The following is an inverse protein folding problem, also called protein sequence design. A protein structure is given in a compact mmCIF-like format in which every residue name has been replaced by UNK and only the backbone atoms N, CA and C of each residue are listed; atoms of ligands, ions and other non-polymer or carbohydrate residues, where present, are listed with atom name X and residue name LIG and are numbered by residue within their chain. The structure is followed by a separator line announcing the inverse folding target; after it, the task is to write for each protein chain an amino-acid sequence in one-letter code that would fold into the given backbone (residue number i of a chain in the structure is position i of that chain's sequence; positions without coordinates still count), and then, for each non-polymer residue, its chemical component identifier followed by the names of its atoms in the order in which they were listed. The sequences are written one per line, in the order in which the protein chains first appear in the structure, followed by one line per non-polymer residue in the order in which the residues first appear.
data_IF_675102025489
#
_entry.id   IF_675102025489
#
_cell.length_a   1.000
_cell.length_b   1.000
_cell.length_c   1.000
_cell.angle_alpha   90.00
_cell.angle_beta   90.00
_cell.angle_gamma   90.00
#
_symmetry.space_group_name_H-M   'P 1'
#
loop_
_entity.id
_entity.type
_entity.pdbx_description
1 polymer ?
#
# COMPACT_ATOMS: atom_id res chain seq x y z
N UNK A 1 8.08 -12.31 -2.87
CA UNK A 1 6.67 -13.39 -2.63
C UNK A 1 6.46 -13.45 -0.81
N UNK A 2 5.70 -13.57 -0.18
CA UNK A 2 5.11 -13.76 0.95
C UNK A 2 3.74 -14.94 1.09
N UNK A 3 4.37 -15.25 2.18
CA UNK A 3 3.25 -16.38 3.32
C UNK A 3 3.38 -16.06 4.53
N UNK A 4 1.87 -16.06 5.13
CA UNK A 4 1.73 -16.02 7.02
C UNK A 4 3.13 -16.58 7.53
N UNK A 5 4.41 -15.91 8.18
CA UNK A 5 4.92 -16.13 8.48
C UNK A 5 6.53 -16.68 8.16
N UNK A 6 6.28 -16.29 6.44
CA UNK A 6 7.52 -17.02 5.82
C UNK A 6 7.53 -16.26 4.82
N UNK A 7 8.89 -15.18 4.19
CA UNK A 7 9.07 -14.57 3.03
C UNK A 7 10.04 -15.55 2.01
N UNK A 8 9.77 -14.82 0.66
CA UNK A 8 10.38 -15.26 -0.04
C UNK A 8 11.73 -14.68 -0.96
N UNK A 9 12.95 -14.43 -0.87
CA UNK A 9 13.90 -13.73 -1.44
C UNK A 9 14.40 -14.12 -2.76
N UNK A 10 14.47 -13.68 -4.35
CA UNK A 10 15.10 -14.28 -4.76
C UNK A 10 16.83 -14.50 -4.82
N UNK A 11 17.27 -16.08 -4.87
CA UNK A 11 18.90 -15.88 -5.02
C UNK A 11 19.37 -14.47 -5.52
N UNK A 12 19.31 -14.59 -6.64
CA UNK A 12 20.06 -13.85 -8.17
C UNK A 12 19.93 -12.11 -7.24
N UNK A 13 18.97 -11.42 -6.31
CA UNK A 13 18.67 -10.02 -6.00
C UNK A 13 20.14 -9.30 -5.63
N UNK A 14 20.29 -8.26 -6.59
CA UNK A 14 20.89 -7.36 -6.39
C UNK A 14 21.59 -6.94 -4.69
N UNK A 15 22.41 -6.85 -4.22
CA UNK A 15 22.99 -6.41 -3.00
C UNK A 15 21.89 -5.00 -2.63
N UNK A 16 22.44 -3.95 -3.67
CA UNK A 16 21.23 -2.95 -3.02
C UNK A 16 20.19 -3.06 -2.99
N UNK A 17 19.29 -3.43 -3.87
CA UNK A 17 17.40 -4.41 -3.46
C UNK A 17 17.40 -4.98 -2.35
N UNK A 18 18.66 -5.61 -1.91
CA UNK A 18 18.41 -6.69 -0.71
C UNK A 18 17.40 -5.83 0.76
N UNK A 19 17.97 -4.80 1.02
CA UNK A 19 17.18 -4.34 2.05
C UNK A 19 15.90 -3.38 1.79
N UNK A 20 15.70 -3.33 1.06
CA UNK A 20 14.26 -2.73 0.33
C UNK A 20 13.35 -4.33 -0.01
N UNK A 21 13.82 -5.22 -0.54
CA UNK A 21 12.60 -6.52 -1.46
C UNK A 21 12.80 -7.07 0.65
N UNK A 22 14.04 -6.87 1.33
CA UNK A 22 13.20 -7.64 2.91
C UNK A 22 12.02 -7.39 3.67
N UNK A 23 12.53 -5.62 3.71
CA UNK A 23 11.32 -4.69 4.70
C UNK A 23 9.77 -4.96 3.51
N UNK A 24 10.18 -5.10 2.52
CA UNK A 24 8.77 -4.86 1.81
C UNK A 24 8.57 -6.41 1.95
N UNK A 25 9.07 -7.57 1.83
CA UNK A 25 8.09 -9.09 2.35
C UNK A 25 7.74 -9.24 3.89
N UNK A 26 9.14 -8.52 4.38
CA UNK A 26 8.23 -8.49 5.74
C UNK A 26 7.35 -7.44 6.35
N UNK A 27 6.89 -6.63 5.54
CA UNK A 27 5.38 -5.88 5.91
C UNK A 27 3.90 -6.68 5.14
N UNK A 28 4.79 -7.46 4.40
CA UNK A 28 3.42 -8.79 4.31
C UNK A 28 2.95 -9.50 4.92
N UNK A 29 3.42 -9.47 6.15
CA UNK A 29 3.41 -10.02 7.26
C UNK A 29 2.23 -9.48 8.50
N UNK A 30 1.98 -8.42 8.06
CA UNK A 30 1.29 -7.42 8.37
C UNK A 30 0.06 -6.92 7.67
N UNK A 31 0.39 -6.80 6.08
CA UNK A 31 -0.19 -6.15 5.48
C UNK A 31 -0.46 -7.67 4.09
N UNK A 32 -1.14 -8.49 4.40
CA UNK A 32 -1.20 -9.73 3.72
C UNK A 32 -1.70 -10.92 5.02
N UNK A 33 -0.58 -11.40 5.61
CA UNK A 33 -0.10 -12.09 6.29
C UNK A 33 -1.47 -11.98 7.91
N UNK A 34 -1.40 -10.87 8.56
CA UNK A 34 -2.38 -10.51 9.56
C UNK A 34 -3.89 -9.86 8.99
N UNK A 35 -3.64 -9.21 8.22
CA UNK A 35 -4.55 -8.60 7.32
C UNK A 35 -5.20 -8.82 5.90
N UNK A 36 -5.73 -9.87 5.85
CA UNK A 36 -5.85 -10.60 4.28
C UNK A 36 -6.55 -9.50 3.05
N UNK A 37 -6.30 -9.69 2.12
CA UNK A 37 -6.92 -8.64 0.94
C UNK A 37 -7.72 -9.97 -0.08
N UNK A 38 -8.23 -9.14 -1.06
CA UNK A 38 -8.31 -10.38 -2.48
C UNK A 38 -7.26 -9.39 -3.06
N UNK A 39 -5.56 -9.77 -3.33
CA UNK A 39 -4.52 -9.66 -4.19
C UNK A 39 -5.21 -9.23 -5.67
N UNK A 40 -5.97 -10.25 -6.01
CA UNK A 40 -5.89 -9.92 -7.56
C UNK A 40 -6.87 -9.01 -8.12
N UNK A 41 -8.27 -8.62 -7.09
CA UNK A 41 -9.22 -7.18 -7.54
C UNK A 41 -8.74 -6.15 -7.01
N UNK A 42 -7.94 -6.04 -5.33
CA UNK A 42 -7.94 -5.42 -4.79
C UNK A 42 -6.33 -4.99 -4.63
N UNK A 43 -5.12 -4.74 -5.36
CA UNK A 43 -3.81 -5.28 -5.01
C UNK A 43 -3.41 -3.99 -3.64
N UNK A 44 -3.73 -3.09 -4.22
CA UNK A 44 -3.34 -1.63 -3.25
C UNK A 44 -3.44 -1.63 -1.61
N UNK A 45 -3.89 -2.30 -1.11
CA UNK A 45 -4.20 -3.06 0.58
C UNK A 45 -2.94 -4.05 0.73
N UNK A 46 -2.62 -4.78 -0.07
CA UNK A 46 -1.02 -5.36 0.02
C UNK A 46 -0.09 -4.36 0.02
N UNK A 47 -0.19 -4.66 -2.02
CA UNK A 47 1.32 -3.99 -2.12
C UNK A 47 1.83 -2.80 -2.06
N UNK A 48 0.62 -1.89 -2.13
CA UNK A 48 0.93 -0.44 -2.09
C UNK A 48 1.40 -0.21 -0.74
N UNK A 49 0.38 -0.61 0.50
CA UNK A 49 1.17 -0.92 1.84
C UNK A 49 2.29 -1.00 2.20
N UNK A 50 2.34 -2.29 1.74
CA UNK A 50 4.08 -3.15 1.87
C UNK A 50 5.03 -2.25 1.23
N UNK A 51 4.86 -1.67 -0.23
CA UNK A 51 5.93 -0.52 -0.81
C UNK A 51 6.19 0.17 0.36
N UNK A 52 5.24 0.83 0.75
CA UNK A 52 5.25 2.79 1.34
C UNK A 52 5.85 2.14 2.49
N UNK A 53 5.73 1.06 3.49
CA UNK A 53 6.20 0.62 4.95
C UNK A 53 7.50 0.34 4.35
N UNK A 54 7.61 -0.48 3.71
CA UNK A 54 9.18 -0.41 3.43
C UNK A 54 10.18 0.65 3.07
N UNK A 55 9.72 1.74 2.10
CA UNK A 55 10.27 2.86 1.75
C UNK A 55 10.41 3.83 2.89
N UNK A 56 9.36 3.66 3.89
CA UNK A 56 9.19 4.76 4.27
C UNK A 56 10.23 4.43 6.01
N UNK A 57 10.17 3.48 6.20
CA UNK A 57 11.01 2.52 7.29
C UNK A 57 12.46 2.84 6.82
N UNK A 58 12.61 2.62 5.91
CA UNK A 58 14.07 3.21 4.64
C UNK A 58 14.68 4.07 4.17
N UNK A 59 13.66 4.85 4.57
CA UNK A 59 14.38 6.43 4.16
C UNK A 59 14.27 7.11 2.62
N UNK A 60 13.59 6.25 1.56
CA UNK A 60 13.52 5.88 0.23
C UNK A 60 12.36 6.19 -0.21
N UNK A 61 12.87 7.01 -1.32
CA UNK A 61 11.79 7.79 -2.73
C UNK A 61 11.90 7.32 -3.71
N UNK A 62 11.00 7.20 -4.46
CA UNK A 62 10.54 6.08 -6.05
C UNK A 62 9.37 7.33 -6.75
N UNK A 63 10.09 7.91 -8.17
CA UNK A 63 9.34 8.27 -8.58
C UNK A 63 9.25 7.36 -9.50
N UNK A 64 7.61 7.57 -9.92
CA UNK A 64 6.59 6.49 -11.12
C UNK A 64 7.53 7.48 -12.85
N UNK A 65 7.67 5.79 -13.41
CA UNK A 65 7.79 6.01 -15.04
C UNK A 65 6.57 5.89 -15.69
N UNK A 66 5.35 5.41 -15.22
CA UNK A 66 4.40 5.34 -16.16
C UNK A 66 3.63 6.43 -15.56
N UNK A 67 2.49 6.82 -16.40
CA UNK A 67 1.64 8.13 -16.40
C UNK A 67 0.80 7.84 -14.87
N UNK A 68 -0.38 8.78 -14.41
CA UNK A 68 -0.71 8.88 -13.55
C UNK A 68 -2.15 8.00 -13.97
N UNK A 69 -1.93 6.60 -13.00
CA UNK A 69 -3.17 5.76 -13.33
C UNK A 69 -3.99 5.47 -12.18
N UNK A 70 -5.05 4.53 -12.53
CA UNK A 70 -6.07 4.40 -11.20
C UNK A 70 -5.48 3.28 -10.12
N UNK A 71 -5.91 3.31 -8.81
CA UNK A 71 -5.54 2.33 -7.89
C UNK A 71 -6.53 1.06 -7.73
N UNK A 72 -7.68 1.39 -8.44
CA UNK A 72 -8.66 0.60 -7.89
C UNK A 72 -8.87 -0.38 -9.37
N UNK A 73 -8.48 -0.80 -9.77
CA UNK A 73 -8.35 -1.85 -10.88
C UNK A 73 -7.53 -3.23 -10.32
N UNK A 74 -8.43 -4.26 -11.32
CA UNK A 74 -7.48 -5.61 -10.74
C UNK A 74 -6.10 -5.88 -11.32
N UNK A 75 -5.35 -6.81 -10.86
CA UNK A 75 -3.93 -6.63 -11.73
C UNK A 75 -3.93 -6.84 -13.09
N UNK A 76 -5.21 -7.69 -13.20
CA UNK A 76 -5.64 -8.32 -14.71
C UNK A 76 -5.79 -6.90 -15.35
N UNK A 77 -5.88 -5.77 -15.29
CA UNK A 77 -6.34 -3.86 -15.82
C UNK A 77 -5.42 -3.34 -16.42
N UNK A 78 -4.39 -3.54 -15.60
CA UNK A 78 -3.24 -2.99 -15.69
C UNK A 78 -1.95 -3.65 -16.35
N UNK A 79 -1.00 -2.80 -17.43
CA UNK A 79 -0.21 -3.35 -18.79
C UNK A 79 1.00 -3.80 -17.34
N UNK A 80 1.98 -5.00 -17.46
CA UNK A 80 3.15 -5.80 -17.42
C UNK A 80 4.10 -4.91 -16.53
N UNK A 81 4.12 -3.82 -17.90
CA UNK A 81 4.98 -2.73 -17.76
C UNK A 81 4.84 -1.88 -16.39
N UNK A 82 3.08 -1.64 -16.38
CA UNK A 82 2.63 -0.53 -15.49
C UNK A 82 2.23 -0.83 -14.30
N UNK A 83 2.20 -1.79 -14.07
CA UNK A 83 1.28 -2.74 -13.44
C UNK A 83 2.04 -2.23 -11.78
N UNK A 84 3.30 -2.88 -11.46
CA UNK A 84 4.17 -1.86 -10.82
C UNK A 84 4.54 -0.53 -10.05
N UNK A 85 4.57 0.10 -11.28
CA UNK A 85 5.05 1.46 -11.27
C UNK A 85 3.71 2.42 -10.59
N UNK A 86 2.44 1.62 -11.26
CA UNK A 86 1.52 2.09 -10.13
C UNK A 86 0.82 1.97 -9.11
N UNK A 87 0.93 0.58 -8.67
CA UNK A 87 0.39 0.04 -7.47
C UNK A 87 1.09 0.28 -6.54
N UNK A 88 2.69 -0.16 -6.91
CA UNK A 88 3.26 -0.22 -5.67
C UNK A 88 4.13 1.34 -5.94
N UNK A 89 4.96 1.90 -6.64
CA UNK A 89 5.24 3.11 -6.58
C UNK A 89 4.25 4.52 -6.55
N UNK A 90 3.60 4.19 -7.24
CA UNK A 90 2.15 5.58 -7.15
C UNK A 90 1.24 5.49 -6.12
N UNK A 91 1.32 4.25 -5.80
CA UNK A 91 0.27 3.65 -4.55
C UNK A 91 0.67 4.18 -3.23
N UNK A 92 1.91 3.69 -3.31
CA UNK A 92 2.55 4.49 -1.49
C UNK A 92 3.65 5.87 -1.68
N UNK A 93 3.25 5.96 -3.01
CA UNK A 93 3.28 8.06 -2.79
C UNK A 93 2.12 8.47 -2.14
N UNK A 94 1.00 7.64 -2.64
CA UNK A 94 0.13 8.19 -2.34
C UNK A 94 -0.35 7.98 -0.89
N UNK A 95 0.10 6.95 -0.14
CA UNK A 95 -0.21 6.81 1.64
C UNK A 95 1.01 7.47 2.19
N UNK A 96 1.77 7.96 1.27
CA UNK A 96 2.86 8.61 2.11
C UNK A 96 2.78 10.66 1.59
N UNK A 97 1.77 10.76 0.90
CA UNK A 97 1.10 12.29 1.14
C UNK A 97 -0.24 12.20 1.68
N UNK A 98 -1.04 10.92 1.90
CA UNK A 98 -1.89 11.48 2.91
C UNK A 98 -0.98 11.34 4.33
N UNK A 99 0.41 10.37 4.66
CA UNK A 99 0.76 11.02 5.98
C UNK A 99 0.91 11.97 6.09
N UNK A 100 1.63 12.64 5.36
CA UNK A 100 2.47 14.48 5.22
C UNK A 100 1.06 15.23 5.40
N UNK A 101 0.14 15.11 4.53
CA UNK A 101 -0.87 15.84 4.69
C UNK A 101 -1.89 15.85 6.61
N UNK A 102 -1.89 14.33 6.98
CA UNK A 102 -2.68 14.13 8.26
C UNK A 102 -1.34 14.13 9.60
N UNK A 103 -0.61 14.02 9.32
CA UNK A 103 0.60 14.19 9.62
C UNK A 103 0.88 12.65 10.58
N UNK A 104 1.71 12.30 10.57
CA UNK A 104 3.29 11.05 10.69
C UNK A 104 2.21 10.52 12.09
N UNK A 105 1.55 11.15 12.79
CA UNK A 105 1.51 10.05 14.29
C UNK A 105 0.31 10.01 14.03
N UNK A 106 -0.80 10.63 13.25
CA UNK A 106 -2.39 10.31 13.37
C UNK A 106 -2.50 9.47 12.01
N UNK A 107 -1.48 9.25 11.36
CA UNK A 107 -1.85 7.99 10.04
C UNK A 107 -1.18 6.70 10.47
N UNK A 108 0.04 6.85 11.20
CA UNK A 108 0.15 5.84 11.84
C UNK A 108 -0.61 5.22 12.99
N UNK A 109 -1.59 5.83 13.64
CA UNK A 109 -2.31 5.34 15.08
C UNK A 109 -3.84 5.01 13.93
N UNK A 110 -4.00 5.50 12.87
CA UNK A 110 -5.25 5.21 11.90
C UNK A 110 -4.95 3.64 11.41
N UNK A 111 -3.65 3.84 10.82
CA UNK A 111 -3.02 2.51 10.13
C UNK A 111 -2.78 1.28 11.12
N UNK A 112 -2.25 1.52 11.78
CA UNK A 112 -2.47 0.65 13.16
C UNK A 112 -3.80 -0.05 13.62
N UNK A 113 -4.39 1.09 14.16
CA UNK A 113 -5.75 0.98 14.28
C UNK A 113 -6.92 -0.23 13.29
N UNK A 114 -6.48 0.33 11.95
CA UNK A 114 -7.61 -0.22 10.65
C UNK A 114 -6.42 -1.81 10.54
N UNK A 115 -5.45 -2.01 10.83
CA UNK A 115 -4.88 -3.52 11.00
C UNK A 115 -5.23 -4.19 12.25
N UNK A 116 -5.29 -3.45 13.21
CA UNK A 116 -6.04 -4.18 14.64
C UNK A 116 -7.35 -4.81 14.68
N UNK A 117 -8.20 -4.05 13.78
CA UNK A 117 -9.80 -3.96 13.66
C UNK A 117 -9.44 -5.21 12.53
N UNK A 118 -9.26 -5.14 11.62
CA UNK A 118 -9.04 -6.32 10.34
C UNK A 118 -8.33 -7.52 10.74
N UNK A 119 -7.84 -7.80 12.14
CA UNK A 119 -6.83 -8.93 12.20
C UNK A 119 -7.47 -10.44 11.85
N UNK A 120 -6.44 -11.02 10.89
CA UNK A 120 -7.45 -12.44 10.68
C UNK A 120 -8.94 -12.07 9.74
N UNK A 121 -8.70 -10.86 9.06
CA UNK A 121 -10.37 -10.94 8.16
C UNK A 121 -9.98 -10.75 7.15
N UNK A 122 -10.62 -10.23 5.80
CA UNK A 122 -10.10 -9.80 4.77
C UNK A 122 -10.98 -8.58 4.70
N UNK A 123 -10.50 -7.83 4.13
CA UNK A 123 -10.17 -6.36 4.74
C UNK A 123 -10.40 -5.90 2.98
N UNK A 124 -11.06 -4.61 2.85
CA UNK A 124 -11.33 -4.16 1.43
C UNK A 124 -10.02 -2.86 1.47
N UNK A 125 -9.76 -2.38 0.23
CA UNK A 125 -9.04 -0.97 0.10
C UNK A 125 -10.18 0.14 0.23
N UNK A 126 -11.52 0.31 0.15
CA UNK A 126 -12.20 0.96 0.90
C UNK A 126 -12.50 0.96 2.09
N UNK A 127 -12.02 0.03 3.18
CA UNK A 127 -12.19 0.30 4.20
C UNK A 127 -10.94 0.71 5.19
N UNK A 128 -9.65 0.85 4.00
CA UNK A 128 -8.47 1.51 4.87
C UNK A 128 -8.64 2.80 4.52
N UNK A 129 -9.22 3.38 3.21
CA UNK A 129 -9.29 4.59 3.00
C UNK A 129 -10.07 5.60 3.77
N UNK A 130 -11.34 4.89 4.09
CA UNK A 130 -12.44 5.27 5.26
C UNK A 130 -11.73 5.68 6.21
N UNK A 131 -10.39 4.58 6.76
CA UNK A 131 -9.71 4.53 8.29
C UNK A 131 -9.30 5.81 8.33
N UNK A 132 -8.40 5.83 6.96
CA UNK A 132 -7.28 7.00 7.08
C UNK A 132 -8.11 8.34 7.20
N UNK A 133 -9.40 8.67 6.37
CA UNK A 133 -9.88 9.65 5.93
C UNK A 133 -10.79 10.02 7.04
N UNK A 134 -11.45 9.32 8.01
CA UNK A 134 -12.10 9.55 9.62
C UNK A 134 -11.02 9.88 10.47
N UNK A 135 -9.93 9.70 10.54
CA UNK A 135 -8.63 9.92 11.36
C UNK A 135 -8.20 11.52 11.53
N UNK A 136 -8.80 12.13 10.09
CA UNK A 136 -8.15 13.87 10.08
C UNK A 136 -9.38 14.55 9.28
N UNK A 137 -9.30 15.67 10.34
CA UNK A 137 -10.04 16.45 9.82
C UNK A 137 -10.40 17.16 8.36
N UNK A 138 -9.12 16.76 7.89
CA UNK A 138 -8.97 16.94 6.14
C UNK A 138 -9.79 15.98 5.13
N UNK A 139 -10.87 16.57 4.35
CA UNK A 139 -11.62 15.41 3.57
C UNK A 139 -10.31 14.96 2.60
N UNK A 140 -9.52 13.55 3.07
CA UNK A 140 -8.92 13.47 2.29
C UNK A 140 -10.02 12.44 1.09
N UNK A 141 -10.93 11.88 1.23
CA UNK A 141 -11.65 11.11 0.69
C UNK A 141 -12.10 12.24 -0.73
N UNK A 142 -12.36 12.94 -0.45
CA UNK A 142 -12.42 13.37 -1.83
C UNK A 142 -11.36 14.72 -2.36
N UNK A 143 -10.30 14.87 -1.67
CA UNK A 143 -9.25 15.64 -2.53
C UNK A 143 -8.30 14.59 -2.86
N UNK A 144 -7.80 13.91 -1.96
CA UNK A 144 -6.80 12.40 -2.25
C UNK A 144 -7.06 10.91 -3.20
N UNK A 145 -8.62 10.61 -2.62
CA UNK A 145 -8.85 9.10 -3.11
C UNK A 145 -9.59 9.25 -4.11
N UNK A 146 -10.53 10.16 -4.06
CA UNK A 146 -11.68 10.28 -5.33
C UNK A 146 -10.70 10.15 -6.39
N UNK A 147 -9.83 11.04 -6.69
CA UNK A 147 -9.34 10.85 -8.39
C UNK A 147 -8.97 9.54 -8.45
N UNK A 148 -8.07 8.86 -7.73
CA UNK A 148 -7.46 7.44 -7.86
C UNK A 148 -8.23 6.59 -7.75
N UNK A 149 -9.20 6.36 -7.29
CA UNK A 149 -10.24 5.19 -6.58
C UNK A 149 -11.22 5.25 -7.15
N UNK A 150 -11.67 6.10 -8.51
CA UNK A 150 -13.26 6.22 -8.87
C UNK A 150 -14.24 5.20 -9.04
N UNK A 151 -14.11 4.10 -8.77
CA UNK A 151 -14.67 3.01 -8.38
C UNK A 151 -15.37 3.01 -6.77
N UNK A 152 -14.56 3.73 -6.07
CA UNK A 152 -14.67 3.68 -4.39
C UNK A 152 -15.30 4.78 -4.30
N UNK A 153 -15.42 5.93 -4.74
CA UNK A 153 -15.70 7.17 -4.44
C UNK A 153 -16.58 7.92 -5.72
#
# INVERSE_FOLDING_TARGET
MESPRLIWIPTGVASSNLRYLAGHETAHQWFYGLVGDDQATEPFTDEAVADFVARNVLGLKRASRCSTGRLDLSIYSYSATCYYEVIYIQGGNLLDTARQQMGSTAFWAALKGWADANRYRIATTKSLLDALDAATPIDLGKTLFAPRFPRLY
#
